data_IF_207631600917
#
_entry.id   IF_207631600917
#
_cell.length_a   1.000
_cell.length_b   1.000
_cell.length_c   1.000
_cell.angle_alpha   90.00
_cell.angle_beta   90.00
_cell.angle_gamma   90.00
#
_symmetry.space_group_name_H-M   'P 1'
#
loop_
_entity.id
_entity.type
_entity.pdbx_description
1 polymer ?
#
# COMPACT_ATOMS: atom_id res chain seq x y z
N UNK A 1 14.18 3.02 19.80
CA UNK A 1 12.39 2.62 19.00
C UNK A 1 12.88 1.15 18.10
N UNK A 2 12.17 0.34 18.12
CA UNK A 2 12.33 -0.83 17.40
C UNK A 2 11.91 -0.19 16.04
N UNK A 3 13.04 -0.91 15.17
CA UNK A 3 12.43 -1.05 13.44
C UNK A 3 11.51 -2.18 12.88
N UNK A 4 11.31 -1.94 12.04
CA UNK A 4 10.30 -2.75 11.51
C UNK A 4 10.56 -2.18 9.69
N UNK A 5 10.68 -3.14 9.15
CA UNK A 5 11.30 -3.51 7.64
C UNK A 5 9.72 -4.17 7.25
N UNK A 6 9.03 -3.34 6.23
CA UNK A 6 7.82 -3.87 5.02
C UNK A 6 8.45 -4.13 3.70
N UNK A 7 8.76 -5.18 3.72
CA UNK A 7 9.32 -5.63 2.32
C UNK A 7 8.56 -6.47 1.57
N UNK A 8 8.71 -6.19 0.17
CA UNK A 8 8.38 -7.12 -0.80
C UNK A 8 9.22 -8.06 -0.92
N UNK A 9 8.78 -9.05 -1.97
CA UNK A 9 9.91 -10.19 -1.57
C UNK A 9 9.45 -11.27 -2.76
N UNK A 10 10.76 -12.02 -3.10
CA UNK A 10 10.37 -13.10 -4.41
C UNK A 10 11.57 -14.05 -4.18
N UNK A 11 12.85 -14.06 -4.31
CA UNK A 11 13.68 -14.76 -4.07
C UNK A 11 14.46 -14.50 -2.80
N UNK A 12 14.60 -13.04 -2.21
CA UNK A 12 14.79 -12.71 -0.86
C UNK A 12 16.27 -11.95 -1.10
N UNK A 13 17.00 -11.73 -2.29
CA UNK A 13 18.22 -11.07 -2.26
C UNK A 13 18.32 -9.34 -1.99
N UNK A 14 17.20 -8.67 -2.82
CA UNK A 14 17.17 -7.46 -2.11
C UNK A 14 16.66 -7.43 -0.98
N UNK A 15 15.70 -7.74 -0.39
CA UNK A 15 15.37 -8.36 1.00
C UNK A 15 16.57 -8.40 1.73
N UNK A 16 17.48 -9.17 1.79
CA UNK A 16 18.73 -9.47 2.44
C UNK A 16 19.48 -8.48 2.60
N UNK A 17 19.63 -7.55 0.99
CA UNK A 17 20.72 -6.11 1.03
C UNK A 17 19.72 -5.09 2.32
N UNK A 18 18.35 -5.13 2.19
CA UNK A 18 17.82 -4.35 2.76
C UNK A 18 17.70 -4.79 4.39
N UNK A 19 17.56 -5.77 4.71
CA UNK A 19 17.86 -6.26 6.10
C UNK A 19 19.28 -5.49 6.37
N UNK A 20 20.32 -5.91 6.00
CA UNK A 20 21.48 -5.17 6.41
C UNK A 20 21.62 -4.02 6.17
N UNK A 21 20.96 -3.00 5.06
CA UNK A 21 21.03 -1.66 4.97
C UNK A 21 20.35 -0.78 6.13
N UNK A 22 19.02 -2.02 6.60
CA UNK A 22 18.08 -0.75 7.75
C UNK A 22 18.55 -1.31 9.23
N UNK A 23 18.81 -2.96 9.31
CA UNK A 23 19.30 -3.11 10.63
C UNK A 23 17.89 -3.63 11.31
N UNK A 24 16.71 -4.24 10.57
CA UNK A 24 15.50 -4.28 11.23
C UNK A 24 15.24 -4.73 12.44
N UNK A 25 14.68 -5.05 13.58
CA UNK A 25 14.50 -6.17 14.42
C UNK A 25 13.48 -6.76 14.20
N UNK A 26 12.69 -6.36 13.14
CA UNK A 26 11.31 -6.84 12.73
C UNK A 26 11.18 -6.69 11.26
N UNK A 27 10.61 -7.99 10.49
CA UNK A 27 10.44 -7.49 9.14
C UNK A 27 9.52 -8.31 8.28
N UNK A 28 8.26 -7.91 7.98
CA UNK A 28 6.93 -7.88 7.70
C UNK A 28 7.29 -8.40 6.51
N UNK A 29 7.06 -9.54 5.83
CA UNK A 29 7.44 -9.97 4.04
C UNK A 29 5.93 -9.74 3.49
N UNK A 30 5.90 -8.85 2.65
CA UNK A 30 4.67 -8.70 1.43
C UNK A 30 4.49 -10.39 0.77
N UNK A 31 4.20 -11.14 1.01
CA UNK A 31 3.86 -12.35 0.29
C UNK A 31 2.73 -12.52 -0.56
N UNK A 32 2.11 -13.84 -1.01
CA UNK A 32 1.20 -14.34 -1.86
C UNK A 32 0.21 -15.10 -1.07
N UNK A 33 -0.93 -14.48 -1.74
CA UNK A 33 -2.43 -14.92 -0.86
C UNK A 33 -2.56 -16.95 -1.35
N UNK A 34 -3.94 -17.12 -1.45
CA UNK A 34 -3.65 -18.35 -1.67
C UNK A 34 -4.24 -18.89 -3.58
N UNK A 35 -3.99 -17.57 -3.74
CA UNK A 35 -4.14 -17.87 -5.19
C UNK A 35 -3.53 -18.13 -6.26
N UNK A 36 -2.04 -18.23 -5.71
CA UNK A 36 -1.07 -19.02 -5.83
C UNK A 36 -0.33 -19.78 -5.26
N UNK A 37 -0.62 -21.04 -5.47
CA UNK A 37 -0.02 -21.94 -4.55
C UNK A 37 1.50 -22.19 -4.62
N UNK A 38 1.96 -22.25 -5.97
CA UNK A 38 3.45 -22.73 -6.44
C UNK A 38 4.24 -21.41 -5.87
N UNK A 39 4.16 -20.27 -6.16
CA UNK A 39 4.50 -19.21 -5.60
C UNK A 39 4.81 -19.29 -4.32
N UNK A 40 3.65 -19.53 -3.58
CA UNK A 40 3.56 -19.60 -2.00
C UNK A 40 4.65 -20.62 -1.67
N UNK A 41 5.06 -21.70 -2.00
CA UNK A 41 6.14 -22.75 -2.06
C UNK A 41 7.59 -21.90 -1.91
N UNK A 42 7.73 -22.15 -3.47
CA UNK A 42 8.88 -20.87 -3.20
C UNK A 42 9.00 -19.92 -2.39
N UNK A 43 8.24 -18.90 -2.04
CA UNK A 43 8.29 -17.82 -1.19
C UNK A 43 9.10 -18.51 0.22
N UNK A 44 7.60 -19.19 0.82
CA UNK A 44 7.88 -20.54 2.00
C UNK A 44 9.76 -20.77 2.07
N UNK A 45 10.36 -20.76 0.90
CA UNK A 45 11.67 -21.76 0.67
C UNK A 45 12.87 -20.72 1.25
N UNK A 46 12.23 -18.95 0.43
CA UNK A 46 12.92 -17.64 0.70
C UNK A 46 12.75 -17.53 1.85
N UNK A 47 11.90 -16.93 2.37
CA UNK A 47 11.62 -17.05 3.77
C UNK A 47 12.28 -17.82 4.76
N UNK A 48 12.18 -18.75 4.65
CA UNK A 48 13.51 -20.12 5.77
C UNK A 48 14.61 -20.04 5.45
N UNK A 49 15.59 -19.40 4.41
CA UNK A 49 16.39 -18.62 3.95
C UNK A 49 17.08 -18.02 4.72
N UNK A 50 16.25 -16.98 4.96
CA UNK A 50 16.48 -15.87 5.64
C UNK A 50 16.27 -15.47 7.14
N UNK A 51 15.26 -16.59 7.59
CA UNK A 51 15.14 -17.21 8.96
C UNK A 51 16.62 -17.49 9.52
N UNK A 52 17.15 -18.51 8.46
CA UNK A 52 17.78 -19.16 9.25
C UNK A 52 19.39 -18.42 9.47
N UNK A 53 19.18 -17.47 8.56
CA UNK A 53 20.30 -16.44 8.40
C UNK A 53 20.39 -15.54 9.47
N UNK A 54 19.25 -14.90 9.59
CA UNK A 54 19.12 -13.70 10.99
C UNK A 54 18.05 -14.33 11.88
N UNK A 55 18.95 -15.19 12.96
CA UNK A 55 18.25 -15.94 13.92
C UNK A 55 17.39 -14.40 14.98
N UNK A 56 18.10 -13.45 15.16
CA UNK A 56 18.01 -12.32 15.98
C UNK A 56 16.72 -11.24 15.77
N UNK A 57 16.34 -11.40 14.08
CA UNK A 57 15.29 -10.64 13.46
C UNK A 57 13.83 -11.49 13.84
N UNK A 58 12.45 -10.75 13.64
CA UNK A 58 11.36 -11.60 14.20
C UNK A 58 10.58 -11.12 12.45
N UNK A 59 10.38 -12.66 12.13
CA UNK A 59 9.74 -12.55 10.95
C UNK A 59 8.26 -12.75 10.76
N UNK A 60 7.52 -11.89 10.47
CA UNK A 60 5.94 -11.95 9.98
C UNK A 60 6.00 -12.28 7.98
N UNK A 61 4.69 -12.38 7.95
CA UNK A 61 4.34 -12.99 6.89
C UNK A 61 3.10 -11.54 6.17
N UNK A 62 2.99 -11.27 5.70
CA UNK A 62 1.46 -10.26 5.33
C UNK A 62 1.08 -11.26 3.62
N UNK A 63 0.47 -11.86 4.19
CA UNK A 63 -0.75 -12.48 2.53
C UNK A 63 -1.33 -11.52 2.28
N UNK A 64 -1.86 -11.19 1.02
CA UNK A 64 -2.12 -10.27 0.15
C UNK A 64 -2.38 -10.84 -1.25
N UNK A 65 -2.91 -10.10 -2.07
CA UNK A 65 -3.08 -9.98 -3.67
C UNK A 65 -2.40 -10.02 -4.30
N UNK A 66 -2.00 -10.84 -5.36
CA UNK A 66 -0.82 -10.44 -6.77
C UNK A 66 -1.43 -9.26 -7.35
N UNK A 67 -2.71 -9.26 -7.74
CA UNK A 67 -3.67 -8.33 -8.68
C UNK A 67 -4.31 -7.20 -8.57
N UNK A 68 -4.80 -7.24 -7.53
CA UNK A 68 -5.43 -6.58 -6.48
C UNK A 68 -4.99 -5.26 -5.77
N UNK A 69 -4.73 -4.23 -6.66
CA UNK A 69 -3.61 -3.21 -6.11
C UNK A 69 -4.38 -2.17 -4.84
N UNK A 70 -5.49 -2.41 -5.14
CA UNK A 70 -6.02 -1.55 -3.59
C UNK A 70 -6.35 -2.89 -2.42
N UNK A 71 -6.16 -3.85 -2.88
CA UNK A 71 -6.20 -4.86 -1.39
C UNK A 71 -4.79 -4.64 -0.81
N UNK A 72 -3.47 -5.10 -2.34
CA UNK A 72 -2.58 -5.09 -1.64
C UNK A 72 -2.43 -3.60 -0.48
N UNK A 73 -3.10 -2.67 -1.39
CA UNK A 73 -2.23 -1.01 -0.27
C UNK A 73 -3.23 -1.02 0.92
N UNK A 74 -4.50 -1.39 0.98
CA UNK A 74 -5.13 -1.61 2.12
C UNK A 74 -4.25 -2.70 3.45
N UNK A 75 -3.97 -3.74 3.01
CA UNK A 75 -3.45 -4.49 3.46
C UNK A 75 -2.05 -4.28 4.04
N UNK A 76 -0.89 -3.25 3.16
CA UNK A 76 0.11 -2.94 3.82
C UNK A 76 -0.20 -1.86 4.79
N UNK A 77 -1.25 -1.26 4.43
CA UNK A 77 -1.68 0.10 5.31
C UNK A 77 -2.18 -0.27 6.98
N UNK A 78 -2.96 -1.48 7.01
CA UNK A 78 -2.76 -1.96 8.11
C UNK A 78 -1.86 -2.35 9.24
N UNK A 79 -0.68 -2.83 7.78
CA UNK A 79 0.42 -3.50 8.93
C UNK A 79 1.57 -2.24 9.19
N UNK A 80 1.07 -1.00 8.53
CA UNK A 80 1.64 0.09 8.81
C UNK A 80 1.32 0.54 10.28
N UNK A 81 -0.25 0.74 9.77
CA UNK A 81 -0.65 1.07 11.18
C UNK A 81 -0.92 0.45 13.01
N UNK A 82 -0.58 -0.47 12.84
CA UNK A 82 -0.68 -1.95 13.30
C UNK A 82 0.87 -1.47 14.01
N UNK A 83 1.81 -1.54 13.84
CA UNK A 83 3.29 -1.37 13.74
C UNK A 83 3.45 0.16 14.39
N UNK A 84 3.00 0.78 13.71
CA UNK A 84 2.86 3.03 14.17
C UNK A 84 2.00 2.77 15.73
N UNK A 85 1.46 2.14 15.89
CA UNK A 85 0.12 2.14 17.40
C UNK A 85 1.36 1.20 18.38
N UNK A 86 2.37 0.54 18.04
CA UNK A 86 2.98 -0.48 18.23
C UNK A 86 4.23 0.71 18.96
N UNK A 87 4.66 2.10 18.62
CA UNK A 87 5.94 3.04 18.29
C UNK A 87 7.44 2.34 17.80
N UNK A 88 7.11 1.96 16.67
CA UNK A 88 8.06 0.61 15.75
C UNK A 88 8.22 2.09 14.65
N UNK A 89 9.52 2.67 14.53
CA UNK A 89 10.30 2.87 12.92
C UNK A 89 9.74 1.98 11.93
N UNK A 90 9.16 2.48 10.98
CA UNK A 90 9.31 1.45 10.02
C UNK A 90 9.81 2.33 8.57
N UNK A 91 10.23 1.36 8.16
CA UNK A 91 10.71 1.78 6.49
C UNK A 91 10.08 0.83 5.56
N UNK A 92 9.58 1.18 4.69
CA UNK A 92 8.88 0.12 3.22
C UNK A 92 10.33 -0.25 2.20
N UNK A 93 10.36 -1.45 1.78
CA UNK A 93 11.40 -1.71 0.94
C UNK A 93 10.72 -2.23 -0.60
N UNK A 94 10.64 -2.02 -1.47
CA UNK A 94 9.90 -2.55 -2.88
C UNK A 94 10.69 -2.78 -4.09
N UNK A 95 12.21 -3.28 -3.99
CA UNK A 95 12.51 -3.98 -5.15
C UNK A 95 12.16 -5.07 -5.87
N UNK A 96 11.44 -5.56 -4.86
CA UNK A 96 11.29 -7.23 -5.13
C UNK A 96 9.60 -7.59 -5.34
N UNK A 97 9.63 -8.72 -5.85
CA UNK A 97 7.80 -9.32 -6.43
C UNK A 97 7.28 -9.02 -7.15
N UNK A 98 6.11 -8.95 -7.33
CA UNK A 98 5.42 -8.51 -8.55
C UNK A 98 5.50 -6.91 -8.29
N UNK A 99 5.44 -6.39 -9.87
CA UNK A 99 5.12 -4.57 -9.88
C UNK A 99 4.24 -4.40 -9.06
N UNK A 100 2.82 -4.82 -9.21
CA UNK A 100 1.58 -4.75 -9.02
C UNK A 100 1.73 -4.31 -7.14
N UNK A 101 2.37 -6.04 -6.56
CA UNK A 101 2.85 -5.69 -5.02
C UNK A 101 3.74 -4.49 -4.75
N UNK A 102 4.68 -3.78 -5.73
CA UNK A 102 5.72 -2.65 -5.32
C UNK A 102 5.03 -1.79 -5.50
N UNK A 103 4.02 -1.65 -6.30
CA UNK A 103 3.18 -0.42 -6.47
C UNK A 103 2.30 0.18 -5.47
N UNK A 104 1.92 -1.14 -5.02
CA UNK A 104 0.56 -1.55 -4.16
C UNK A 104 1.24 -0.97 -2.60
N UNK A 105 2.20 -1.41 -2.23
CA UNK A 105 3.54 -0.69 -1.57
C UNK A 105 3.78 0.35 -1.07
N UNK A 106 4.27 1.22 -2.36
CA UNK A 106 4.52 2.25 -2.75
C UNK A 106 3.42 3.53 -2.44
N UNK A 107 2.12 3.18 -2.98
CA UNK A 107 0.57 4.01 -2.44
C UNK A 107 0.21 3.79 -0.95
N UNK A 108 0.21 2.80 -0.41
CA UNK A 108 0.15 2.36 0.94
C UNK A 108 1.28 3.92 1.53
N UNK A 109 2.92 3.48 1.34
CA UNK A 109 3.80 4.73 1.74
C UNK A 109 3.23 5.87 1.18
N UNK A 110 2.50 6.51 0.56
CA UNK A 110 1.80 7.64 0.34
C UNK A 110 1.10 7.90 1.22
N UNK A 111 -0.12 7.21 1.56
CA UNK A 111 -1.31 7.53 2.05
C UNK A 111 -0.50 7.12 3.80
N UNK A 112 0.15 7.12 4.13
CA UNK A 112 0.90 6.77 5.29
C UNK A 112 1.78 7.84 5.64
N UNK A 113 2.23 8.48 5.02
CA UNK A 113 3.79 8.68 4.67
C UNK A 113 4.21 9.61 6.19
N UNK A 114 3.47 9.98 7.17
CA UNK A 114 3.36 10.66 8.12
C UNK A 114 3.77 8.96 9.36
N UNK A 115 3.59 8.38 9.02
CA UNK A 115 3.93 6.68 9.87
C UNK A 115 4.86 6.17 9.84
N UNK A 116 5.79 6.60 8.57
CA UNK A 116 6.76 5.71 8.17
C UNK A 116 7.85 7.10 7.58
N UNK A 117 9.10 6.70 7.91
CA UNK A 117 10.58 6.82 7.71
C UNK A 117 10.36 7.16 6.31
N UNK A 118 10.49 5.91 5.13
CA UNK A 118 10.29 6.49 3.64
C UNK A 118 9.70 4.74 2.88
N UNK A 119 9.89 5.06 1.84
CA UNK A 119 9.86 3.90 1.03
C UNK A 119 11.17 4.12 0.03
N UNK A 120 11.51 2.86 0.29
CA UNK A 120 13.11 2.58 -0.70
C UNK A 120 13.05 1.34 -1.36
N UNK A 121 13.85 2.05 -3.19
CA UNK A 121 14.15 0.74 -3.92
C UNK A 121 15.85 0.39 -3.94
N UNK A 122 16.35 -0.37 -3.18
CA UNK A 122 17.79 -0.95 -3.79
C UNK A 122 17.94 -0.89 -5.10
N UNK A 123 18.84 -0.54 -5.50
CA UNK A 123 19.41 -0.58 -7.03
C UNK A 123 20.60 -2.00 -6.41
N UNK A 124 20.31 -2.68 -7.36
CA UNK A 124 20.90 -4.16 -7.52
C UNK A 124 22.10 -4.40 -7.62
N UNK A 125 22.84 -3.36 -8.54
CA UNK A 125 24.06 -3.50 -9.03
C UNK A 125 25.17 -2.64 -7.76
N UNK A 126 24.55 -2.27 -6.71
CA UNK A 126 25.13 -1.13 -5.78
C UNK A 126 24.53 -1.33 -4.71
N UNK A 127 23.66 -1.83 -4.27
CA UNK A 127 22.79 -1.93 -3.00
C UNK A 127 22.47 -0.88 -2.47
N UNK A 128 22.80 0.28 -2.99
CA UNK A 128 21.97 1.78 -2.87
C UNK A 128 20.64 1.89 -2.51
N UNK A 129 20.55 2.67 -1.34
CA UNK A 129 19.07 2.63 -1.24
C UNK A 129 18.88 4.01 -2.26
N UNK A 130 17.92 3.99 -2.66
CA UNK A 130 16.85 5.08 -3.91
C UNK A 130 15.84 5.59 -3.21
N UNK A 131 15.54 6.73 -2.32
CA UNK A 131 14.21 7.30 -1.30
C UNK A 131 13.21 7.09 -2.73
N UNK A 132 11.87 6.88 -3.07
CA UNK A 132 10.88 7.08 -3.53
C UNK A 132 10.34 8.26 -3.33
N UNK A 133 10.13 8.99 -4.05
CA UNK A 133 9.29 10.32 -3.93
C UNK A 133 7.78 9.97 -3.03
N UNK A 134 7.57 10.74 -1.98
CA UNK A 134 6.34 10.23 -1.64
C UNK A 134 5.34 11.84 -1.89
N UNK A 135 4.36 11.62 -2.71
CA UNK A 135 3.29 12.33 -2.50
C UNK A 135 2.28 12.52 -1.36
N UNK A 136 1.71 13.92 -1.83
CA UNK A 136 -0.13 14.36 -1.05
C UNK A 136 -0.72 13.95 -1.96
N UNK A 137 -1.78 12.89 -1.95
CA UNK A 137 -3.02 12.69 -2.61
C UNK A 137 -4.40 12.54 -1.50
N UNK A 138 -4.44 13.66 -0.40
CA UNK A 138 -5.62 14.62 0.15
C UNK A 138 -6.88 15.16 -0.57
N UNK A 139 -8.05 14.30 -0.67
CA UNK A 139 -8.96 15.12 -1.40
C UNK A 139 -9.65 15.72 -0.29
N UNK A 140 -10.39 16.51 -0.72
CA UNK A 140 -11.46 17.59 0.02
C UNK A 140 -12.31 16.65 0.91
N UNK A 141 -12.67 16.80 2.22
CA UNK A 141 -14.10 16.14 2.80
C UNK A 141 -15.27 16.08 2.02
N UNK A 142 -15.61 16.89 1.19
CA UNK A 142 -16.57 16.32 -0.13
C UNK A 142 -16.59 15.28 -1.00
N UNK A 143 -15.25 15.48 -1.58
CA UNK A 143 -14.48 13.99 -2.93
C UNK A 143 -14.28 12.79 -1.71
N UNK A 144 -13.89 12.86 -1.23
CA UNK A 144 -13.72 11.96 0.17
C UNK A 144 -14.93 11.08 0.58
N UNK A 145 -16.50 12.16 0.63
CA UNK A 145 -17.86 11.65 0.58
C UNK A 145 -18.08 10.87 -0.43
N UNK A 146 -17.63 11.66 -1.52
CA UNK A 146 -18.72 10.91 -2.60
C UNK A 146 -18.24 9.78 -3.12
N UNK A 147 -16.77 9.38 -3.16
CA UNK A 147 -16.20 8.27 -3.34
C UNK A 147 -16.62 7.28 -2.04
N UNK A 148 -16.67 7.45 -0.77
CA UNK A 148 -17.38 6.30 0.02
C UNK A 148 -18.60 6.08 -0.29
N UNK A 149 -19.65 6.93 -0.60
CA UNK A 149 -20.77 6.75 -1.33
C UNK A 149 -20.83 6.07 -2.28
N UNK A 150 -20.10 6.09 -3.58
CA UNK A 150 -20.05 5.14 -4.46
C UNK A 150 -19.01 3.83 -4.38
N UNK A 151 -18.23 4.07 -3.23
CA UNK A 151 -17.62 2.43 -3.00
C UNK A 151 -19.14 1.54 -2.10
N UNK A 152 -20.08 2.43 -1.73
CA UNK A 152 -21.25 1.67 -0.97
C UNK A 152 -22.31 1.21 -2.16
N UNK A 153 -21.96 1.66 -3.15
CA UNK A 153 -22.78 1.38 -4.72
C UNK A 153 -24.05 2.33 -4.74
N UNK A 154 -24.08 3.91 -4.31
CA UNK A 154 -24.70 4.98 -4.16
C UNK A 154 -24.44 5.46 -5.66
N UNK A 155 -24.84 5.23 -6.62
CA UNK A 155 -24.14 6.27 -7.60
C UNK A 155 -25.54 7.04 -7.87
N UNK A 156 -26.51 7.72 -7.48
CA UNK A 156 -27.39 8.65 -7.21
C UNK A 156 -27.04 9.87 -7.14
N UNK A 157 -27.03 10.78 -8.15
CA UNK A 157 -26.45 12.43 -7.79
C UNK A 157 -27.36 12.66 -6.71
N UNK A 158 -28.62 12.81 -7.18
CA UNK A 158 -29.80 13.06 -6.01
C UNK A 158 -29.60 13.03 -4.59
N UNK A 159 -29.09 11.59 -4.68
CA UNK A 159 -28.62 11.25 -3.06
C UNK A 159 -27.64 11.54 -2.61
N UNK A 160 -26.59 12.01 -3.53
CA UNK A 160 -25.42 12.95 -2.60
C UNK A 160 -25.40 14.54 -2.44
N UNK A 161 -26.40 14.86 -3.33
CA UNK A 161 -26.37 16.07 -3.02
C UNK A 161 -27.56 16.38 -1.67
N UNK A 162 -28.40 15.17 -1.55
CA UNK A 162 -29.32 15.29 -0.18
C UNK A 162 -28.24 14.79 0.81
N UNK A 163 -27.52 13.85 1.24
CA UNK A 163 -26.60 13.85 1.97
C UNK A 163 -25.72 14.27 2.23
N UNK A 164 -24.66 14.97 1.47
CA UNK A 164 -23.59 16.03 1.89
C UNK A 164 -23.96 17.14 2.50
N UNK A 165 -25.73 17.72 2.04
CA UNK A 165 -25.46 19.35 2.06
C UNK A 165 -25.02 20.27 1.85
N UNK A 166 -24.52 19.65 0.65
CA UNK A 166 -24.01 21.07 -0.10
C UNK A 166 -24.59 21.32 -1.57
N UNK A 167 -24.29 22.51 -1.79
CA UNK A 167 -24.75 23.01 -3.65
C UNK A 167 -25.09 21.71 -4.85
N UNK A 168 -26.41 21.73 -5.15
CA UNK A 168 -26.07 21.61 -6.49
C UNK A 168 -25.21 21.25 -7.55
N UNK A 169 -24.60 22.36 -7.67
CA UNK A 169 -23.87 22.88 -8.20
C UNK A 169 -22.67 22.20 -8.26
N UNK A 170 -22.09 22.20 -6.86
CA UNK A 170 -20.51 22.15 -5.74
C UNK A 170 -20.74 20.88 -6.17
N UNK A 171 -21.70 19.77 -6.00
CA UNK A 171 -21.51 18.32 -6.25
C UNK A 171 -20.95 17.54 -7.63
N UNK A 172 -21.86 18.48 -9.12
CA UNK A 172 -22.06 18.54 -10.28
C UNK A 172 -20.27 18.89 -10.28
N UNK A 173 -19.45 19.61 -9.87
CA UNK A 173 -18.43 20.36 -10.22
C UNK A 173 -17.65 19.10 -9.59
N UNK A 174 -17.33 18.77 -8.10
CA UNK A 174 -16.59 17.89 -7.55
C UNK A 174 -16.58 16.40 -8.73
N UNK A 175 -18.30 15.69 -8.80
CA UNK A 175 -17.67 14.46 -9.84
C UNK A 175 -17.25 14.83 -10.66
N UNK A 176 -17.75 15.89 -11.82
CA UNK A 176 -17.08 16.55 -13.03
C UNK A 176 -14.90 16.27 -12.36
N UNK A 177 -14.41 16.73 -11.62
CA UNK A 177 -13.54 16.40 -11.01
C UNK A 177 -12.70 15.19 -11.04
N UNK A 178 -13.46 14.48 -10.17
CA UNK A 178 -13.25 13.15 -9.66
C UNK A 178 -13.22 12.61 -10.82
N UNK A 179 -14.08 12.78 -12.13
CA UNK A 179 -14.34 11.70 -13.60
C UNK A 179 -12.84 11.88 -14.09
N UNK A 180 -12.20 13.61 -14.43
CA UNK A 180 -11.22 14.13 -14.75
C UNK A 180 -9.81 13.60 -14.27
N UNK A 181 -10.10 13.26 -13.49
CA UNK A 181 -8.31 12.73 -12.63
C UNK A 181 -8.65 10.72 -12.18
N UNK A 182 -9.72 10.90 -12.64
CA UNK A 182 -9.68 9.03 -13.05
C UNK A 182 -10.37 8.45 -12.00
N UNK A 183 -10.47 9.06 -10.71
CA UNK A 183 -11.25 8.36 -9.55
C UNK A 183 -12.32 7.69 -9.68
N UNK A 184 -13.31 8.12 -10.65
CA UNK A 184 -14.66 7.21 -11.08
C UNK A 184 -14.95 7.47 -12.43
N UNK A 185 -15.55 6.59 -13.16
CA UNK A 185 -15.65 6.42 -14.93
C UNK A 185 -17.13 7.54 -14.66
N UNK A 186 -16.99 7.26 -16.12
CA UNK A 186 -18.35 8.54 -16.90
C UNK A 186 -20.04 7.69 -16.00
N UNK A 187 -19.51 6.53 -15.75
CA UNK A 187 -21.25 5.64 -15.44
C UNK A 187 -20.84 5.87 -13.75
N UNK A 188 -20.50 6.74 -12.94
CA UNK A 188 -20.64 6.76 -11.33
C UNK A 188 -19.54 4.99 -11.01
N UNK A 189 -19.24 5.16 -11.95
CA UNK A 189 -18.28 3.64 -11.18
C UNK A 189 -16.57 4.29 -10.47
N UNK A 190 -16.44 3.65 -8.74
CA UNK A 190 -14.81 3.95 -8.53
C UNK A 190 -13.89 2.95 -9.63
N UNK A 191 -12.89 3.75 -9.95
CA UNK A 191 -11.94 3.40 -10.14
C UNK A 191 -11.13 2.59 -8.98
N UNK A 192 -10.22 1.85 -8.84
CA UNK A 192 -9.12 1.63 -8.39
C UNK A 192 -8.29 2.59 -7.74
N UNK A 193 -8.02 3.91 -8.55
CA UNK A 193 -7.61 5.13 -7.80
C UNK A 193 -8.61 5.89 -7.04
N UNK A 194 -9.61 5.94 -6.93
CA UNK A 194 -10.73 5.93 -6.51
C UNK A 194 -10.79 5.43 -4.73
N UNK A 195 -10.49 3.67 -4.83
CA UNK A 195 -10.91 3.08 -3.93
C UNK A 195 -9.19 3.15 -3.20
N UNK A 196 -8.65 3.74 -3.32
CA UNK A 196 -7.26 3.71 -2.97
C UNK A 196 -7.30 5.04 -2.11
N UNK A 197 -7.73 6.47 -2.41
CA UNK A 197 -7.90 7.94 -2.31
C UNK A 197 -8.55 7.81 -0.45
N UNK A 198 -9.43 6.23 -0.85
CA UNK A 198 -10.74 6.30 0.58
C UNK A 198 -9.50 5.78 1.84
N UNK A 199 -8.75 5.75 1.39
CA UNK A 199 -7.72 3.86 3.15
C UNK A 199 -7.24 5.29 3.47
#
# INVERSE_FOLDING_TARGET
MPKTLISTIYEGEATNVAIIKFSPDKVILIGVDKSDPERKINLKKSIGKLKNKYKAIKFEVLDTSVYDIPKIVDDVCKAIDKEHKLGNEITLHISEGRKTQSLGALFAGFIKKDKIKGVYYLIQETGKALPMPLLDFKLSPTKTFILNELARGNKRVADLIKKSKKSKAMIYAHINELKKNGYITEDMEITDAGRICIL
#
